data_IF_455354199598
#
_entry.id   IF_455354199598
#
_cell.length_a   1.000
_cell.length_b   1.000
_cell.length_c   1.000
_cell.angle_alpha   90.00
_cell.angle_beta   90.00
_cell.angle_gamma   90.00
#
_symmetry.space_group_name_H-M   'P 1'
#
loop_
_entity.id
_entity.type
_entity.pdbx_description
1 polymer ?
#
# COMPACT_ATOMS: atom_id res chain seq x y z
N UNK A 1 -10.37 14.26 -27.04
CA UNK A 1 -8.68 13.59 -26.96
C UNK A 1 -8.91 12.62 -27.94
N UNK A 2 -10.10 12.28 -28.73
CA UNK A 2 -9.85 11.67 -30.35
C UNK A 2 -9.13 10.09 -30.44
N UNK A 3 -9.35 9.63 -29.14
CA UNK A 3 -9.37 8.44 -28.86
C UNK A 3 -10.32 7.42 -28.84
N UNK A 4 -9.78 6.32 -29.73
CA UNK A 4 -10.53 5.24 -29.74
C UNK A 4 -11.05 3.73 -28.74
N UNK A 5 -10.36 4.25 -27.87
CA UNK A 5 -10.25 3.63 -26.91
C UNK A 5 -9.42 3.95 -25.53
N UNK A 6 -9.41 3.68 -24.29
CA UNK A 6 -8.57 3.58 -22.70
C UNK A 6 -7.73 2.51 -23.06
N UNK A 7 -6.57 2.93 -22.76
CA UNK A 7 -5.23 1.75 -22.36
C UNK A 7 -5.81 1.20 -20.81
N UNK A 8 -5.87 1.96 -19.92
CA UNK A 8 -6.24 1.67 -18.35
C UNK A 8 -7.80 2.38 -17.88
N UNK A 9 -8.54 1.86 -17.30
CA UNK A 9 -9.18 2.66 -17.10
C UNK A 9 -9.56 2.25 -15.34
N UNK A 10 -9.67 3.18 -14.32
CA UNK A 10 -9.35 3.63 -12.94
C UNK A 10 -10.84 3.89 -12.66
N UNK A 11 -11.47 3.01 -11.54
CA UNK A 11 -12.39 2.78 -10.94
C UNK A 11 -12.01 3.34 -9.62
N UNK A 12 -12.95 4.47 -9.49
CA UNK A 12 -12.73 5.21 -7.99
C UNK A 12 -14.02 5.18 -7.67
N UNK A 13 -13.99 4.99 -5.61
CA UNK A 13 -15.44 5.43 -5.07
C UNK A 13 -15.84 6.41 -4.48
N UNK A 14 -14.63 7.87 -4.72
CA UNK A 14 -14.63 9.20 -4.31
C UNK A 14 -15.15 10.06 -5.66
N UNK A 15 -14.90 11.13 -5.46
CA UNK A 15 -15.58 12.01 -6.17
C UNK A 15 -14.24 12.09 -7.69
N UNK A 16 -13.79 12.33 -8.65
CA UNK A 16 -12.37 12.86 -9.31
C UNK A 16 -11.93 14.32 -8.75
N UNK A 17 -11.01 14.35 -8.12
CA UNK A 17 -10.53 15.80 -8.01
C UNK A 17 -9.07 15.71 -8.34
N UNK A 18 -8.84 16.18 -8.90
CA UNK A 18 -7.31 16.26 -10.14
C UNK A 18 -6.29 17.14 -9.10
N UNK A 19 -5.96 16.62 -7.80
CA UNK A 19 -5.00 16.96 -6.82
C UNK A 19 -4.30 16.51 -6.42
N UNK A 20 -2.98 16.49 -6.19
CA UNK A 20 -2.04 15.85 -5.74
C UNK A 20 -2.53 14.91 -4.15
N UNK A 21 -3.20 15.54 -3.70
CA UNK A 21 -3.66 14.48 -2.41
C UNK A 21 -4.76 14.00 -2.73
N UNK A 22 -4.94 13.41 -3.83
CA UNK A 22 -6.29 12.70 -4.28
C UNK A 22 -5.77 10.94 -4.87
N UNK A 23 -5.64 10.13 -4.31
CA UNK A 23 -4.85 9.27 -4.45
C UNK A 23 -5.15 8.60 -6.21
N UNK A 24 -6.32 8.54 -6.82
CA UNK A 24 -6.79 8.14 -7.74
C UNK A 24 -5.95 9.22 -9.04
N UNK A 25 -6.13 10.81 -8.59
CA UNK A 25 -5.38 11.21 -9.55
C UNK A 25 -4.11 11.42 -9.48
N UNK A 26 -3.21 11.36 -8.29
CA UNK A 26 -1.80 10.94 -8.49
C UNK A 26 -1.82 9.88 -9.66
N UNK A 27 -1.98 8.27 -9.38
CA UNK A 27 -1.94 7.19 -10.14
C UNK A 27 -2.64 7.67 -11.84
N UNK A 28 -3.50 8.70 -11.77
CA UNK A 28 -3.99 8.69 -13.48
C UNK A 28 -3.29 9.44 -13.97
N UNK A 29 -2.83 10.70 -13.43
CA UNK A 29 -1.51 11.45 -13.91
C UNK A 29 0.12 10.94 -14.27
N UNK A 30 0.39 9.73 -13.20
CA UNK A 30 0.94 9.06 -13.76
C UNK A 30 1.22 8.16 -14.65
N UNK A 31 0.01 7.51 -15.16
CA UNK A 31 0.39 6.69 -16.32
C UNK A 31 -0.11 7.24 -17.28
N UNK A 32 -0.39 8.64 -17.08
CA UNK A 32 -0.64 9.83 -18.27
C UNK A 32 0.63 10.13 -18.66
N UNK A 33 1.40 10.26 -17.50
CA UNK A 33 2.67 10.76 -18.06
C UNK A 33 3.50 9.64 -18.28
N UNK A 34 3.15 8.54 -18.22
CA UNK A 34 3.94 7.47 -18.94
C UNK A 34 3.51 7.01 -20.05
N UNK A 35 2.63 7.78 -20.74
CA UNK A 35 2.10 7.66 -22.17
C UNK A 35 1.00 7.26 -22.25
N UNK A 36 0.31 6.52 -21.51
CA UNK A 36 -0.73 5.55 -21.06
C UNK A 36 -2.30 7.22 -21.81
N UNK A 37 -3.57 6.24 -21.85
CA UNK A 37 -4.46 6.58 -22.22
C UNK A 37 -5.17 6.31 -21.27
N UNK A 38 -5.47 7.42 -19.93
CA UNK A 38 -6.22 6.72 -19.14
C UNK A 38 -7.49 7.52 -18.84
N UNK A 39 -8.17 6.53 -18.55
CA UNK A 39 -10.11 7.21 -18.58
C UNK A 39 -10.37 6.81 -16.25
N UNK A 40 -10.71 7.76 -16.00
CA UNK A 40 -11.49 7.60 -14.39
C UNK A 40 -13.39 7.31 -14.98
N UNK A 41 -13.60 6.47 -14.24
CA UNK A 41 -15.27 6.73 -13.54
C UNK A 41 -15.00 6.42 -12.16
N UNK A 42 -15.14 7.39 -12.00
CA UNK A 42 -15.91 8.17 -10.36
C UNK A 42 -17.56 7.69 -9.55
N UNK A 43 -17.53 7.08 -8.74
CA UNK A 43 -18.75 6.72 -7.89
C UNK A 43 -19.93 6.19 -9.08
N UNK A 44 -19.65 5.12 -9.83
CA UNK A 44 -20.18 4.36 -11.01
C UNK A 44 -21.11 3.74 -9.73
N UNK A 45 -22.70 3.73 -10.04
CA UNK A 45 -24.19 3.16 -9.84
C UNK A 45 -23.51 1.48 -9.93
N UNK A 46 -23.95 0.98 -8.43
CA UNK A 46 -23.55 -0.70 -8.84
C UNK A 46 -24.51 -1.81 -9.11
N UNK A 47 -25.56 -1.29 -8.97
CA UNK A 47 -26.16 -2.07 -9.03
C UNK A 47 -26.69 -3.18 -10.31
N UNK A 48 -26.02 -2.37 -11.49
CA UNK A 48 -25.70 -2.97 -12.53
C UNK A 48 -24.04 -3.06 -13.00
N UNK A 49 -24.13 -3.76 -13.83
CA UNK A 49 -22.57 -3.40 -14.81
C UNK A 49 -22.71 -2.17 -15.52
N UNK A 50 -23.36 -1.46 -16.15
CA UNK A 50 -24.01 -0.58 -17.14
C UNK A 50 -23.15 0.54 -16.65
N UNK A 51 -22.90 1.11 -15.73
CA UNK A 51 -21.95 2.51 -15.09
C UNK A 51 -20.59 1.81 -15.39
N UNK A 52 -20.25 0.77 -15.63
CA UNK A 52 -18.93 0.51 -15.95
C UNK A 52 -18.46 0.28 -17.33
N UNK A 53 -19.44 0.37 -18.12
CA UNK A 53 -19.13 -0.37 -19.63
C UNK A 53 -19.01 1.53 -20.00
N UNK A 54 -19.23 2.43 -19.85
CA UNK A 54 -19.24 3.97 -20.33
C UNK A 54 -17.94 4.89 -20.92
N UNK A 55 -16.88 3.91 -20.78
CA UNK A 55 -15.55 3.97 -21.18
C UNK A 55 -14.91 2.89 -22.31
N UNK A 56 -16.11 1.99 -22.62
CA UNK A 56 -15.83 1.16 -23.18
C UNK A 56 -14.48 -0.11 -22.31
N UNK A 57 -13.70 -1.24 -23.25
CA UNK A 57 -13.11 -2.04 -22.32
C UNK A 57 -12.17 -1.68 -22.79
N UNK A 58 -10.95 -1.24 -21.42
CA UNK A 58 -9.89 -1.16 -21.49
C UNK A 58 -9.20 -1.50 -22.35
N UNK A 59 -7.61 -1.71 -23.27
CA UNK A 59 -6.33 -2.37 -23.65
C UNK A 59 -5.53 -3.13 -22.55
N UNK A 60 -5.60 -2.61 -21.65
CA UNK A 60 -4.76 -3.25 -20.78
C UNK A 60 -5.34 -4.15 -19.41
N UNK A 61 -6.03 -2.99 -18.36
CA UNK A 61 -6.42 -3.32 -17.55
C UNK A 61 -7.61 -2.72 -16.58
N UNK A 62 -8.61 -3.23 -16.28
CA UNK A 62 -9.14 -2.16 -15.09
C UNK A 62 -8.08 -1.69 -13.36
N UNK A 63 -8.16 -0.58 -13.38
CA UNK A 63 -7.34 -0.23 -11.75
C UNK A 63 -8.73 -0.06 -10.53
N UNK A 64 -8.70 -0.54 -9.78
CA UNK A 64 -9.53 -0.11 -8.73
C UNK A 64 -9.08 0.33 -7.49
N UNK A 65 -10.36 1.54 -6.57
CA UNK A 65 -10.10 1.60 -5.70
C UNK A 65 -11.04 2.18 -5.12
N UNK A 66 -11.24 2.25 -2.98
CA UNK A 66 -11.90 2.90 -2.78
C UNK A 66 -12.20 4.33 -2.55
N UNK A 67 -10.88 4.91 -3.01
CA UNK A 67 -10.61 6.19 -2.97
C UNK A 67 -9.66 6.91 -1.97
N UNK A 68 -9.93 8.17 -1.46
CA UNK A 68 -8.70 8.40 -0.29
C UNK A 68 -9.23 8.17 0.91
N UNK A 69 -9.93 7.49 1.14
CA UNK A 69 -10.71 7.08 2.30
C UNK A 69 -11.45 5.16 2.41
N UNK A 70 -11.09 4.51 3.31
CA UNK A 70 -11.70 3.48 3.10
C UNK A 70 -13.27 3.72 3.14
N UNK A 71 -14.35 2.44 2.22
CA UNK A 71 -15.78 2.86 2.05
C UNK A 71 -16.46 2.92 3.41
N UNK A 72 -15.87 2.42 4.14
CA UNK A 72 -16.63 2.03 5.46
C UNK A 72 -16.53 3.31 6.16
N UNK A 73 -15.51 3.64 6.65
CA UNK A 73 -15.49 5.17 7.31
C UNK A 73 -16.62 6.01 6.30
N UNK A 74 -15.87 6.39 5.30
CA UNK A 74 -17.07 6.97 4.57
C UNK A 74 -18.15 6.96 5.18
N UNK A 75 -18.70 6.06 5.37
CA UNK A 75 -20.37 5.73 5.66
C UNK A 75 -20.51 5.94 6.87
N UNK A 76 -19.67 5.26 7.83
CA UNK A 76 -20.18 5.03 9.48
C UNK A 76 -19.38 5.50 10.56
N UNK A 77 -19.99 6.06 11.36
CA UNK A 77 -18.92 6.31 12.52
C UNK A 77 -18.49 5.34 13.27
N UNK A 78 -17.48 5.74 14.41
CA UNK A 78 -16.58 4.75 14.85
C UNK A 78 -17.70 3.78 15.92
N UNK A 79 -18.78 4.58 16.27
CA UNK A 79 -20.14 3.98 16.57
C UNK A 79 -20.56 3.44 16.16
N UNK A 80 -20.14 3.13 14.73
CA UNK A 80 -21.55 1.89 13.84
C UNK A 80 -22.60 2.56 13.30
N UNK A 81 -22.55 4.12 13.06
CA UNK A 81 -23.97 5.12 13.22
C UNK A 81 -23.88 5.21 11.47
N UNK A 82 -24.64 5.01 10.66
CA UNK A 82 -24.98 5.69 9.48
C UNK A 82 -24.11 7.02 9.80
N UNK A 83 -23.51 7.62 8.77
CA UNK A 83 -23.29 9.02 8.05
C UNK A 83 -23.87 9.87 7.48
N UNK A 84 -24.69 10.84 8.19
CA UNK A 84 -25.31 12.20 6.78
C UNK A 84 -25.08 12.29 6.01
N UNK A 85 -23.58 12.37 5.42
CA UNK A 85 -23.04 12.87 4.61
C UNK A 85 -21.78 12.41 4.10
N UNK A 86 -21.35 12.44 3.15
CA UNK A 86 -19.90 11.60 2.38
C UNK A 86 -19.17 12.88 1.49
N UNK A 87 -17.77 13.01 2.34
CA UNK A 87 -16.94 14.38 2.13
C UNK A 87 -16.60 14.08 1.22
N UNK A 88 -16.41 12.89 0.34
CA UNK A 88 -15.62 12.69 -1.18
C UNK A 88 -16.50 12.81 -2.16
N UNK A 89 -17.98 12.97 -1.84
CA UNK A 89 -18.99 12.99 -2.99
C UNK A 89 -19.82 14.64 -3.21
N UNK A 90 -19.95 14.66 -4.45
CA UNK A 90 -20.27 15.74 -4.70
C UNK A 90 -21.98 16.56 -4.14
N UNK A 91 -21.99 17.60 -3.42
CA UNK A 91 -23.11 17.78 -2.39
C UNK A 91 -22.99 17.03 -1.02
N UNK A 92 -21.59 16.60 -0.96
CA UNK A 92 -22.10 15.52 0.78
C UNK A 92 -22.84 14.61 0.48
N UNK A 93 -23.46 14.62 -0.65
CA UNK A 93 -24.54 13.21 -0.87
C UNK A 93 -23.95 11.96 -0.70
N UNK A 94 -24.71 11.35 0.57
CA UNK A 94 -24.87 10.50 0.97
C UNK A 94 -25.12 9.03 0.13
N UNK A 95 -24.55 7.83 0.20
CA UNK A 95 -24.69 6.42 0.21
C UNK A 95 -24.42 6.70 -1.57
N UNK A 96 -23.45 7.09 -1.83
CA UNK A 96 -22.95 7.13 -3.57
C UNK A 96 -21.60 6.01 -3.69
N UNK A 97 -21.53 5.38 -2.77
CA UNK A 97 -20.42 4.67 -2.94
C UNK A 97 -21.23 3.07 -2.12
N UNK A 98 -21.12 1.69 -2.53
CA UNK A 98 -20.85 0.21 -1.72
C UNK A 98 -20.27 0.39 -0.82
N UNK A 99 -20.52 -0.20 -0.19
CA UNK A 99 -19.64 -0.71 1.30
C UNK A 99 -18.74 -2.16 0.46
N UNK A 100 -17.39 -1.87 1.44
CA UNK A 100 -16.13 -2.38 0.48
C UNK A 100 -16.09 -2.38 -0.78
N UNK A 101 -15.95 -1.25 -1.04
CA UNK A 101 -16.10 -0.35 -2.72
C UNK A 101 -15.06 -1.45 -3.49
N UNK A 102 -14.02 -1.64 -2.98
CA UNK A 102 -13.21 -2.21 -4.36
C UNK A 102 -13.57 -3.73 -4.49
N UNK A 103 -14.78 -4.51 -3.48
CA UNK A 103 -14.96 -6.15 -4.03
C UNK A 103 -16.19 -5.53 -4.98
N UNK A 104 -16.74 -4.59 -4.78
CA UNK A 104 -17.92 -4.14 -5.59
C UNK A 104 -17.81 -4.29 -6.95
N UNK A 105 -17.14 -3.07 -7.16
CA UNK A 105 -16.43 -2.57 -8.68
C UNK A 105 -15.79 -3.48 -8.73
N UNK A 106 -14.88 -4.19 -8.36
CA UNK A 106 -14.23 -5.43 -9.26
C UNK A 106 -15.29 -6.56 -9.62
N UNK A 107 -16.21 -6.93 -9.12
CA UNK A 107 -17.28 -7.96 -9.60
C UNK A 107 -18.00 -6.93 -10.49
N UNK A 108 -17.96 -5.26 -10.64
CA UNK A 108 -19.24 -5.16 -11.93
C UNK A 108 -18.18 -4.90 -12.57
N UNK A 109 -16.56 -4.81 -12.53
CA UNK A 109 -16.10 -4.53 -13.78
C UNK A 109 -16.08 -6.54 -14.53
N UNK A 110 -15.54 -7.29 -13.84
CA UNK A 110 -15.61 -8.71 -13.92
C UNK A 110 -16.93 -9.12 -14.92
N UNK A 111 -17.61 -8.59 -14.37
CA UNK A 111 -19.25 -8.77 -15.01
C UNK A 111 -19.60 -8.10 -16.24
N UNK A 112 -18.87 -6.65 -16.51
CA UNK A 112 -19.08 -5.47 -17.70
C UNK A 112 -17.94 -6.54 -18.83
N UNK A 113 -16.77 -6.99 -18.50
CA UNK A 113 -15.87 -7.50 -18.66
C UNK A 113 -14.88 -8.51 -18.43
N UNK A 114 -15.11 -9.66 -18.79
CA UNK A 114 -15.06 -10.85 -17.71
C UNK A 114 -13.57 -11.52 -18.35
N UNK A 115 -12.80 -11.29 -19.74
CA UNK A 115 -11.82 -11.19 -20.09
C UNK A 115 -10.52 -10.25 -19.35
N UNK A 116 -10.72 -8.86 -18.86
CA UNK A 116 -10.12 -7.96 -19.13
C UNK A 116 -9.52 -7.98 -17.30
N UNK A 117 -7.89 -7.78 -17.36
CA UNK A 117 -7.66 -7.89 -16.34
C UNK A 117 -7.81 -6.34 -15.10
N UNK A 118 -7.82 -7.17 -13.85
CA UNK A 118 -8.13 -6.19 -12.69
C UNK A 118 -7.25 -5.91 -12.12
N UNK A 119 -6.67 -4.78 -11.45
CA UNK A 119 -5.68 -5.00 -10.53
C UNK A 119 -6.51 -3.69 -9.41
N UNK A 120 -6.23 -3.55 -8.23
CA UNK A 120 -6.89 -3.56 -7.27
C UNK A 120 -5.73 -2.69 -6.03
N UNK A 121 -6.02 -1.52 -5.68
CA UNK A 121 -5.19 -0.60 -5.11
C UNK A 121 -5.54 -0.09 -4.43
N UNK A 122 -4.90 0.75 -3.53
CA UNK A 122 -5.51 2.35 -2.73
C UNK A 122 -5.59 1.64 -1.32
N UNK A 123 -5.78 2.23 -0.09
CA UNK A 123 -5.93 2.16 1.19
C UNK A 123 -6.60 0.50 1.78
N UNK A 124 -7.57 1.07 1.23
CA UNK A 124 -8.92 0.05 1.11
C UNK A 124 -8.38 -1.64 0.71
N UNK A 125 -8.04 -1.44 -0.11
CA UNK A 125 -6.90 -2.82 -0.60
C UNK A 125 -5.65 -3.58 -0.02
N UNK A 126 -4.87 -2.53 0.29
CA UNK A 126 -3.63 -2.36 0.91
C UNK A 126 -3.56 -2.65 2.23
N UNK A 127 -4.96 -2.53 2.70
CA UNK A 127 -4.68 -2.64 4.68
C UNK A 127 -5.17 -4.25 4.71
N UNK A 128 -5.72 -4.90 3.60
CA UNK A 128 -6.40 -6.26 3.43
C UNK A 128 -6.23 -7.25 2.26
N UNK A 129 -4.66 -7.40 2.50
CA UNK A 129 -4.02 -7.99 1.72
C UNK A 129 -3.71 -9.59 1.86
N UNK A 130 -4.13 -9.78 3.22
CA UNK A 130 -4.06 -11.08 4.26
C UNK A 130 -5.29 -10.84 4.76
N UNK A 131 -5.59 -11.81 5.55
CA UNK A 131 -6.70 -12.25 6.25
C UNK A 131 -6.87 -10.80 7.76
N UNK A 132 -7.84 -10.39 8.12
CA UNK A 132 -7.92 -8.95 8.35
C UNK A 132 -9.55 -8.61 9.30
N UNK A 133 -9.22 -8.59 10.23
CA UNK A 133 -10.23 -8.14 11.43
C UNK A 133 -10.97 -6.39 10.84
N UNK A 134 -12.41 -6.76 10.46
CA UNK A 134 -13.20 -5.84 10.05
C UNK A 134 -14.21 -5.56 11.42
N UNK A 135 -13.99 -4.54 12.10
CA UNK A 135 -14.85 -4.01 12.67
C UNK A 135 -16.08 -3.76 12.51
N UNK A 136 -16.61 -3.55 11.22
CA UNK A 136 -17.74 -3.13 11.19
C UNK A 136 -18.90 -4.22 10.97
N UNK A 137 -18.25 -5.53 10.70
CA UNK A 137 -18.96 -6.99 11.11
C UNK A 137 -18.55 -7.97 12.29
N UNK A 138 -17.85 -7.06 13.07
CA UNK A 138 -17.07 -8.10 14.11
C UNK A 138 -16.65 -9.41 13.74
N UNK A 139 -15.57 -9.17 12.85
CA UNK A 139 -15.50 -10.78 11.68
C UNK A 139 -14.20 -10.69 11.53
N UNK A 140 -12.85 -11.45 11.50
CA UNK A 140 -11.87 -12.09 10.15
C UNK A 140 -12.50 -12.31 9.59
N UNK A 141 -12.39 -11.51 8.20
CA UNK A 141 -12.47 -11.85 6.84
C UNK A 141 -11.04 -12.01 6.15
N UNK A 142 -11.40 -12.29 4.97
CA UNK A 142 -10.38 -13.33 3.50
C UNK A 142 -9.71 -12.17 3.67
N UNK A 143 -8.43 -12.21 3.00
CA UNK A 143 -7.98 -11.37 1.67
C UNK A 143 -9.10 -10.52 1.20
N UNK A 144 -9.17 -9.43 0.77
CA UNK A 144 -9.50 -8.63 -0.22
C UNK A 144 -9.41 -9.43 -1.77
N UNK A 145 -7.99 -9.75 -2.15
CA UNK A 145 -8.14 -10.37 -3.28
C UNK A 145 -9.01 -11.26 -3.46
N UNK A 146 -9.18 -12.29 -2.75
CA UNK A 146 -9.52 -13.32 -2.46
C UNK A 146 -11.62 -12.99 -2.84
N UNK A 147 -11.98 -11.95 -2.19
CA UNK A 147 -13.35 -11.66 -2.32
C UNK A 147 -13.57 -11.05 -3.28
N UNK A 148 -12.61 -10.06 -3.77
CA UNK A 148 -12.57 -9.50 -4.77
C UNK A 148 -12.77 -10.14 -6.60
N UNK A 149 -12.27 -11.09 -6.09
CA UNK A 149 -11.78 -12.13 -7.64
C UNK A 149 -10.84 -11.06 -8.81
N UNK A 150 -9.89 -10.18 -8.19
CA UNK A 150 -9.10 -9.37 -9.22
C UNK A 150 -7.81 -10.06 -9.52
N UNK A 151 -6.91 -10.12 -9.99
CA UNK A 151 -6.23 -10.42 -10.63
C UNK A 151 -4.72 -10.31 -9.92
N UNK A 152 -4.60 -9.10 -9.42
CA UNK A 152 -3.23 -8.38 -8.91
C UNK A 152 -3.78 -7.61 -7.74
N UNK A 153 -2.88 -7.32 -6.79
CA UNK A 153 -3.33 -6.12 -5.88
C UNK A 153 -1.81 -6.33 -5.67
N UNK A 154 -2.10 -4.29 -5.86
CA UNK A 154 -0.54 -3.49 -5.76
C UNK A 154 -1.12 -2.21 -4.47
N UNK A 155 0.22 -3.02 -3.55
CA UNK A 155 0.40 -2.07 -1.93
C UNK A 155 1.49 -1.14 -2.08
N UNK A 156 0.95 -0.45 -0.69
CA UNK A 156 2.27 0.93 -0.43
C UNK A 156 1.91 1.43 -1.38
N UNK A 157 3.06 2.54 -1.60
CA UNK A 157 3.51 3.56 -2.19
C UNK A 157 3.78 2.57 -3.76
N UNK A 158 2.59 2.12 -4.59
CA UNK A 158 2.43 1.70 -5.81
C UNK A 158 2.81 2.09 -7.15
N UNK A 159 3.41 3.45 -6.92
CA UNK A 159 3.99 3.82 -8.19
C UNK A 159 4.66 3.53 -9.19
N UNK A 160 5.93 2.85 -8.37
CA UNK A 160 6.83 1.94 -9.57
C UNK A 160 6.19 0.75 -9.79
N UNK A 161 5.33 0.00 -8.92
CA UNK A 161 4.73 -1.58 -9.80
C UNK A 161 3.90 -1.03 -10.57
N UNK A 162 3.33 -0.06 -10.52
CA UNK A 162 2.10 0.26 -11.41
C UNK A 162 2.43 0.99 -12.93
N UNK A 163 3.82 1.59 -12.78
CA UNK A 163 4.44 1.69 -14.30
C UNK A 163 4.96 0.78 -14.39
N UNK A 164 5.86 -0.40 -13.97
CA UNK A 164 6.03 -1.54 -14.43
C UNK A 164 5.19 -2.42 -14.93
N UNK A 165 4.09 -2.75 -14.40
CA UNK A 165 2.84 -3.05 -14.65
C UNK A 165 2.63 -3.14 -15.71
N UNK A 166 1.93 -1.48 -15.91
CA UNK A 166 1.25 -0.85 -17.50
C UNK A 166 2.35 -1.20 -18.51
N UNK A 167 3.75 -0.80 -18.66
CA UNK A 167 4.77 -1.23 -19.61
C UNK A 167 5.15 -2.65 -19.59
N UNK A 168 5.14 -3.46 -19.08
CA UNK A 168 5.33 -5.05 -19.35
C UNK A 168 3.83 -5.38 -19.98
N UNK A 169 2.51 -5.44 -19.08
CA UNK A 169 1.23 -5.89 -19.98
C UNK A 169 1.30 -4.94 -21.65
N UNK A 170 1.53 -3.82 -21.66
CA UNK A 170 1.79 -2.90 -22.95
C UNK A 170 2.51 -3.59 -23.84
N UNK A 171 3.41 -4.27 -23.21
CA UNK A 171 4.75 -5.68 -24.06
C UNK A 171 4.26 -6.64 -24.46
N UNK A 172 2.70 -6.92 -23.69
CA UNK A 172 2.00 -8.27 -24.37
C UNK A 172 2.70 -9.56 -23.00
N UNK A 173 2.96 -8.97 -22.01
CA UNK A 173 2.81 -10.25 -20.42
C UNK A 173 1.47 -10.24 -19.60
N UNK A 174 0.95 -11.00 -19.39
CA UNK A 174 0.04 -11.30 -18.79
C UNK A 174 0.45 -11.83 -17.16
N UNK A 175 -0.81 -10.89 -16.42
CA UNK A 175 -0.62 -10.96 -14.87
C UNK A 175 0.10 -11.63 -14.26
N UNK A 176 -0.23 -13.13 -14.31
CA UNK A 176 0.71 -14.25 -13.89
C UNK A 176 1.98 -14.45 -13.65
N UNK A 177 2.63 -13.38 -14.69
CA UNK A 177 4.51 -13.65 -14.60
C UNK A 177 4.71 -12.41 -14.00
N UNK A 178 3.64 -11.80 -13.30
CA UNK A 178 4.22 -10.42 -12.08
C UNK A 178 4.44 -11.01 -10.70
N UNK A 179 4.70 -12.68 -10.54
CA UNK A 179 4.42 -13.16 -9.52
C UNK A 179 5.27 -12.63 -8.12
N UNK A 180 6.20 -12.52 -8.99
CA UNK A 180 7.69 -11.74 -8.14
C UNK A 180 7.73 -10.66 -7.90
N UNK A 181 6.76 -9.79 -8.33
CA UNK A 181 6.90 -7.87 -8.38
C UNK A 181 6.57 -8.00 -6.94
N UNK A 182 7.87 -6.77 -6.53
CA UNK A 182 7.54 -5.66 -5.56
C UNK A 182 6.11 -4.86 -5.28
N UNK A 183 5.57 -5.14 -4.16
CA UNK A 183 4.12 -4.39 -3.59
C UNK A 183 3.49 -5.06 -4.05
N UNK A 184 3.52 -6.22 -5.04
CA UNK A 184 2.30 -6.99 -5.61
C UNK A 184 1.98 -8.13 -4.46
N UNK A 185 0.69 -8.44 -4.60
CA UNK A 185 0.18 -9.67 -3.83
C UNK A 185 -0.92 -10.13 -4.82
N UNK A 186 -0.69 -11.54 -5.34
CA UNK A 186 -1.73 -12.72 -6.11
C UNK A 186 -2.10 -13.69 -5.37
N UNK A 187 -3.05 -14.32 -6.47
CA UNK A 187 -3.50 -15.47 -5.81
C UNK A 187 -2.37 -16.85 -6.24
N UNK A 188 -2.36 -17.50 -5.52
CA UNK A 188 -1.22 -19.09 -6.28
C UNK A 188 -2.05 -20.23 -5.58
N UNK A 189 -2.09 -21.43 -6.82
CA UNK A 189 -2.77 -22.87 -6.34
C UNK A 189 -1.86 -23.26 -5.80
N UNK A 190 0.26 -23.12 -6.17
CA UNK A 190 0.95 -23.95 -5.88
C UNK A 190 2.01 -22.65 -5.84
N UNK A 191 2.68 -23.13 -4.48
CA UNK A 191 4.22 -22.24 -4.15
C UNK A 191 5.27 -22.82 -5.10
N UNK A 192 5.70 -21.91 -5.79
CA UNK A 192 7.14 -22.18 -6.33
C UNK A 192 8.11 -23.34 -6.06
N UNK A 193 8.53 -24.38 -7.04
CA UNK A 193 9.39 -25.04 -6.44
C UNK A 193 10.35 -24.51 -5.95
N UNK A 194 11.84 -24.66 -5.51
CA UNK A 194 13.14 -24.45 -4.70
C UNK A 194 12.71 -23.47 -3.82
N UNK A 195 11.68 -23.21 -3.13
CA UNK A 195 12.19 -22.29 -2.21
C UNK A 195 11.47 -22.76 -0.73
N UNK A 196 12.46 -22.06 -0.33
CA UNK A 196 12.32 -22.64 1.88
C UNK A 196 11.17 -21.87 2.19
N UNK A 197 10.33 -23.03 3.02
CA UNK A 197 9.16 -22.31 3.63
C UNK A 197 9.50 -22.00 4.84
N UNK A 198 9.48 -20.67 5.61
CA UNK A 198 9.63 -20.40 7.21
C UNK A 198 8.60 -20.54 7.98
N UNK A 199 8.61 -21.93 8.40
CA UNK A 199 7.05 -21.97 9.23
C UNK A 199 6.53 -21.05 10.60
N UNK A 200 5.59 -20.26 10.36
CA UNK A 200 5.13 -19.20 11.21
C UNK A 200 3.83 -19.68 11.44
N UNK A 201 2.97 -20.66 11.20
CA UNK A 201 1.75 -21.29 11.47
C UNK A 201 1.35 -21.78 12.97
N UNK A 202 1.92 -21.58 13.48
CA UNK A 202 2.17 -21.49 15.17
C UNK A 202 2.48 -20.24 15.96
N UNK A 203 2.36 -19.89 17.01
CA UNK A 203 2.73 -18.77 17.87
C UNK A 203 4.11 -19.40 18.16
N UNK A 204 5.23 -18.38 18.37
CA UNK A 204 6.44 -18.60 18.54
C UNK A 204 6.63 -19.19 19.99
N UNK A 205 7.86 -19.79 20.39
CA UNK A 205 7.62 -20.65 21.36
C UNK A 205 8.37 -19.34 22.27
N UNK A 206 7.89 -19.15 23.76
CA UNK A 206 8.65 -18.41 24.07
C UNK A 206 10.41 -18.13 24.35
N UNK A 207 11.08 -17.55 23.74
CA UNK A 207 12.29 -17.69 23.93
C UNK A 207 12.94 -17.51 25.37
N UNK A 208 13.39 -18.75 25.77
CA UNK A 208 14.49 -19.22 26.74
C UNK A 208 14.79 -20.31 26.66
N UNK A 209 15.49 -21.11 26.01
CA UNK A 209 16.43 -22.45 26.33
C UNK A 209 18.31 -22.06 25.87
N UNK A 210 18.56 -21.62 26.80
CA UNK A 210 20.30 -21.42 26.62
C UNK A 210 20.40 -22.69 26.57
N UNK A 211 21.08 -23.29 25.82
CA UNK A 211 21.50 -24.57 25.79
C UNK A 211 22.87 -24.47 26.64
N UNK A 212 22.64 -25.49 28.01
CA UNK A 212 23.95 -26.07 28.54
C UNK A 212 24.63 -26.44 27.65
N UNK A 213 25.85 -26.09 27.35
CA UNK A 213 27.23 -26.53 26.27
C UNK A 213 27.58 -27.73 27.78
N UNK A 214 27.83 -28.83 26.96
CA UNK A 214 28.21 -30.06 27.68
C UNK A 214 29.59 -29.53 27.44
N UNK A 215 30.05 -29.67 29.07
CA UNK A 215 31.77 -29.36 29.27
C UNK A 215 32.76 -30.10 28.43
N UNK A 216 31.97 -31.44 28.18
CA UNK A 216 32.76 -32.60 27.45
C UNK A 216 32.51 -32.67 25.90
N UNK A 217 31.94 -31.99 25.15
CA UNK A 217 31.49 -31.82 23.75
C UNK A 217 33.28 -31.90 22.99
N UNK A 218 34.07 -32.48 22.79
CA UNK A 218 35.13 -32.48 21.46
C UNK A 218 35.16 -33.02 20.63
N UNK A 219 33.89 -32.34 19.86
CA UNK A 219 33.96 -33.19 18.03
C UNK A 219 34.21 -32.48 17.59
N UNK A 220 35.80 -32.62 16.72
CA UNK A 220 36.39 -32.36 15.64
C UNK A 220 35.92 -32.17 14.62
N UNK A 221 35.95 -30.58 13.94
CA UNK A 221 35.67 -30.07 12.69
C UNK A 221 36.07 -31.04 11.86
N UNK A 222 35.59 -32.35 11.01
CA UNK A 222 36.31 -32.32 9.65
C UNK A 222 35.43 -31.84 9.11
N UNK A 223 35.58 -31.05 7.53
CA UNK A 223 34.80 -30.39 6.52
C UNK A 223 34.49 -31.50 5.81
N UNK A 224 33.26 -32.02 5.41
CA UNK A 224 32.88 -33.22 4.66
C UNK A 224 31.91 -32.42 3.43
N UNK A 225 33.05 -32.01 2.06
CA UNK A 225 32.47 -31.88 0.60
C UNK A 225 31.11 -32.47 0.65
N UNK A 226 30.16 -32.08 -0.06
CA UNK A 226 28.72 -32.83 -0.97
C UNK A 226 29.25 -32.43 -1.96
N UNK A 227 28.75 -33.50 -2.32
CA UNK A 227 29.02 -33.68 -4.35
C UNK A 227 27.15 -33.41 -4.61
N UNK A 228 27.34 -31.94 -5.98
CA UNK A 228 26.51 -31.46 -6.44
C UNK A 228 25.65 -32.96 -7.05
N UNK A 229 24.44 -32.88 -6.80
CA UNK A 229 23.19 -33.73 -7.43
C UNK A 229 22.04 -32.92 -7.78
N UNK A 230 21.91 -32.23 -9.24
CA UNK A 230 20.64 -31.85 -9.54
C UNK A 230 19.28 -33.00 -9.49
N UNK A 231 18.67 -33.22 -8.33
CA UNK A 231 17.20 -33.34 -8.11
C UNK A 231 16.51 -32.33 -7.38
N UNK A 232 14.94 -32.36 -8.01
CA UNK A 232 14.49 -31.44 -7.45
C UNK A 232 14.31 -31.68 -5.90
N UNK A 233 14.71 -30.56 -5.42
CA UNK A 233 14.97 -30.57 -3.87
C UNK A 233 13.37 -30.42 -2.92
N UNK A 234 13.15 -31.23 -1.87
CA UNK A 234 12.53 -31.43 -1.13
C UNK A 234 11.77 -30.19 -0.54
N UNK A 235 10.39 -29.28 -0.69
CA UNK A 235 10.57 -27.88 0.31
C UNK A 235 10.81 -28.27 1.51
N UNK A 236 12.19 -27.25 1.88
CA UNK A 236 12.49 -27.29 2.98
C UNK A 236 11.83 -25.61 3.96
N UNK A 237 11.51 -26.84 5.09
CA UNK A 237 10.54 -26.39 6.39
C UNK A 237 11.35 -25.91 7.42
N UNK A 238 11.67 -24.61 7.91
CA UNK A 238 12.44 -24.05 9.25
C UNK A 238 11.18 -22.98 9.96
N UNK A 239 10.98 -23.84 11.08
CA UNK A 239 10.09 -23.15 12.46
C UNK A 239 10.65 -21.58 12.54
N UNK A 240 10.27 -20.69 12.35
CA UNK A 240 10.39 -19.08 12.32
C UNK A 240 11.09 -18.70 12.98
N UNK A 241 10.90 -19.31 14.86
CA UNK A 241 12.25 -19.19 15.79
C UNK A 241 13.85 -19.64 15.42
N UNK A 242 13.65 -20.73 14.56
CA UNK A 242 14.58 -21.73 14.23
C UNK A 242 15.59 -20.82 12.86
N UNK A 243 14.88 -19.87 12.49
CA UNK A 243 15.16 -19.52 11.11
C UNK A 243 16.51 -18.75 11.17
N UNK A 244 17.18 -17.95 12.19
CA UNK A 244 18.63 -17.25 12.54
C UNK A 244 19.66 -18.50 13.10
N UNK A 245 19.22 -19.61 12.89
CA UNK A 245 20.30 -20.78 13.34
C UNK A 245 20.56 -21.84 11.87
N UNK A 246 19.69 -21.58 10.66
CA UNK A 246 19.23 -22.38 9.61
C UNK A 246 20.30 -21.49 8.34
N UNK A 247 20.25 -22.56 7.70
CA UNK A 247 21.14 -21.69 6.15
C UNK A 247 20.23 -22.21 4.87
N UNK A 248 19.75 -21.24 4.77
CA UNK A 248 18.79 -20.90 3.55
C UNK A 248 19.27 -19.80 2.75
N UNK A 249 19.06 -20.02 1.18
CA UNK A 249 18.92 -18.26 0.58
C UNK A 249 17.90 -17.91 0.95
N UNK A 250 18.21 -16.53 1.66
CA UNK A 250 16.85 -15.57 2.39
C UNK A 250 15.89 -14.62 1.25
N UNK A 251 16.36 -14.97 -0.13
CA UNK A 251 15.87 -14.48 -1.73
C UNK A 251 14.67 -15.66 -2.15
N UNK A 252 15.36 -16.76 -1.94
CA UNK A 252 14.10 -18.19 -2.15
C UNK A 252 13.50 -18.50 -1.15
N UNK A 253 13.07 -17.91 -0.15
CA UNK A 253 12.26 -17.84 0.94
C UNK A 253 11.05 -17.30 1.24
N UNK A 254 9.86 -17.95 1.68
CA UNK A 254 8.79 -17.31 2.22
C UNK A 254 8.41 -17.72 4.07
N UNK A 255 7.65 -16.80 4.17
CA UNK A 255 7.32 -17.24 5.81
C UNK A 255 5.70 -17.49 5.22
N UNK A 256 5.51 -18.51 5.91
CA UNK A 256 4.22 -19.18 6.21
C UNK A 256 3.01 -18.48 6.78
N UNK A 257 2.23 -18.08 6.96
CA UNK A 257 1.25 -17.18 8.15
C UNK A 257 0.40 -18.53 8.49
N UNK A 258 -0.76 -18.01 9.57
CA UNK A 258 -1.38 -18.96 10.14
C UNK A 258 -2.85 -18.66 9.07
N UNK A 259 -3.25 -19.76 8.51
CA UNK A 259 -4.23 -19.45 7.54
C UNK A 259 -5.78 -19.12 7.81
N UNK A 260 -5.88 -18.40 7.27
CA UNK A 260 -7.69 -17.74 7.34
C UNK A 260 -8.25 -18.81 8.24
N UNK A 261 -8.39 -20.07 8.14
CA UNK A 261 -9.31 -20.96 9.25
C UNK A 261 -9.09 -20.67 10.32
N UNK A 262 -7.85 -21.18 10.42
CA UNK A 262 -7.30 -20.72 11.77
C UNK A 262 -7.39 -19.19 12.76
N UNK A 263 -7.32 -18.37 12.01
CA UNK A 263 -6.70 -17.45 12.48
C UNK A 263 -8.33 -16.41 12.65
N UNK A 264 -9.56 -16.82 12.11
CA UNK A 264 -10.94 -16.66 12.21
C UNK A 264 -11.07 -17.57 14.10
N UNK A 265 -10.85 -18.32 14.16
CA UNK A 265 -11.08 -19.24 15.46
C UNK A 265 -10.33 -18.67 16.55
N UNK A 266 -8.81 -18.53 16.16
CA UNK A 266 -7.88 -18.13 16.98
C UNK A 266 -7.60 -16.96 17.23
N UNK A 267 -7.58 -15.69 18.17
CA UNK A 267 -7.24 -14.36 17.76
C UNK A 267 -5.80 -14.40 18.45
N UNK A 268 -5.44 -15.20 19.06
CA UNK A 268 -3.77 -15.22 19.69
C UNK A 268 -2.77 -15.14 17.50
N UNK A 269 -3.62 -16.30 17.32
CA UNK A 269 -2.64 -16.79 15.76
C UNK A 269 -2.64 -15.37 15.43
N UNK A 270 -4.16 -14.81 14.91
CA UNK A 270 -4.60 -13.47 14.39
C UNK A 270 -3.50 -12.66 14.61
N UNK A 271 -3.31 -12.18 16.00
CA UNK A 271 -2.17 -11.29 16.41
C UNK A 271 -0.88 -11.78 16.10
N UNK A 272 -0.68 -12.78 16.17
CA UNK A 272 0.92 -13.39 15.48
C UNK A 272 0.89 -13.04 13.83
N UNK A 273 0.33 -13.49 13.10
CA UNK A 273 -0.07 -13.28 11.56
C UNK A 273 -0.04 -11.91 11.30
N UNK A 274 -0.60 -10.56 12.00
CA UNK A 274 -0.74 -9.09 12.04
C UNK A 274 1.20 -9.10 12.52
N UNK A 275 1.77 -9.64 13.59
CA UNK A 275 2.71 -9.16 14.05
C UNK A 275 3.99 -9.40 12.46
N UNK A 276 4.20 -10.66 12.86
CA UNK A 276 4.80 -10.76 11.42
C UNK A 276 4.72 -10.23 10.06
N UNK A 277 3.47 -9.86 9.74
CA UNK A 277 2.94 -8.62 8.97
C UNK A 277 3.72 -7.40 8.65
N UNK A 278 3.83 -6.57 10.10
CA UNK A 278 4.33 -5.72 10.28
C UNK A 278 5.71 -6.17 10.52
N UNK A 279 6.80 -6.85 10.70
CA UNK A 279 7.87 -7.16 10.93
C UNK A 279 8.60 -7.11 9.50
N UNK A 280 7.97 -7.77 8.72
CA UNK A 280 8.17 -7.61 7.25
C UNK A 280 8.14 -6.27 6.77
N UNK A 281 7.42 -5.45 6.89
CA UNK A 281 6.96 -3.95 6.29
C UNK A 281 8.32 -3.44 5.98
N UNK A 282 9.66 -3.88 6.43
CA UNK A 282 10.90 -2.96 5.70
C UNK A 282 11.15 -3.30 4.19
N UNK A 283 11.17 -2.84 3.41
CA UNK A 283 11.64 -3.45 2.02
C UNK A 283 12.48 -3.45 1.49
N UNK A 284 13.79 -3.62 2.85
CA UNK A 284 15.02 -4.16 1.99
C UNK A 284 15.59 -5.58 2.85
N UNK A 285 14.55 -5.80 3.39
CA UNK A 285 14.69 -7.01 4.36
C UNK A 285 13.68 -7.86 4.51
N UNK A 286 12.33 -7.68 3.86
CA UNK A 286 11.16 -8.00 3.64
C UNK A 286 11.20 -9.54 3.04
N UNK A 287 10.74 -10.34 3.54
CA UNK A 287 10.37 -11.67 3.21
C UNK A 287 8.69 -11.85 2.35
N UNK A 288 8.54 -12.40 1.25
CA UNK A 288 7.16 -12.98 0.66
C UNK A 288 6.82 -13.54 2.32
N UNK A 289 5.19 -12.97 2.09
CA UNK A 289 4.34 -13.32 3.06
C UNK A 289 3.25 -14.46 2.30
N UNK A 290 3.16 -15.72 2.77
CA UNK A 290 2.14 -16.42 2.24
C UNK A 290 1.14 -17.20 3.19
N UNK A 291 -0.24 -16.76 3.00
CA UNK A 291 -1.66 -17.43 3.59
C UNK A 291 -2.38 -17.69 2.84
N UNK A 292 -2.83 -19.17 3.70
CA UNK A 292 -3.72 -20.35 2.77
C UNK A 292 -4.84 -19.51 3.37
N UNK A 293 -5.85 -19.38 2.18
CA UNK A 293 -7.22 -19.20 2.34
C UNK A 293 -7.92 -20.24 1.52
N UNK A 294 -9.00 -21.36 2.81
CA UNK A 294 -8.78 -22.43 2.11
C UNK A 294 -8.48 -23.28 1.18
N UNK A 295 -8.79 -23.44 -0.44
CA UNK A 295 -7.54 -24.55 -1.06
C UNK A 295 -6.48 -23.29 -1.93
N UNK A 296 -6.49 -22.05 -2.18
CA UNK A 296 -5.91 -21.03 -2.43
C UNK A 296 -4.74 -20.15 -1.53
N UNK A 297 -3.33 -20.27 -2.30
CA UNK A 297 -2.36 -19.32 -1.34
C UNK A 297 -2.64 -17.89 -1.65
N UNK A 298 -2.53 -17.09 -0.50
CA UNK A 298 -1.92 -15.66 -1.04
C UNK A 298 -0.88 -14.92 -1.26
N UNK A 299 -0.37 -14.84 -1.64
CA UNK A 299 1.42 -14.78 -2.10
C UNK A 299 1.32 -13.24 -2.01
N UNK A 300 2.06 -12.45 -1.17
CA UNK A 300 2.50 -11.18 -0.71
C UNK A 300 3.61 -10.79 -0.94
N UNK A 301 4.33 -10.04 -2.09
CA UNK A 301 5.82 -10.28 -1.77
C UNK A 301 6.35 -8.65 -1.04
N UNK A 302 7.71 -8.63 -1.29
CA UNK A 302 8.27 -7.62 -0.05
C UNK A 302 7.77 -6.45 -0.51
N UNK A 303 7.54 -5.43 0.25
CA UNK A 303 7.08 -4.24 0.22
C UNK A 303 7.96 -3.14 -0.92
N UNK A 304 7.37 -2.56 -1.92
CA UNK A 304 7.81 -1.57 -2.57
C UNK A 304 8.92 -0.84 -2.15
N UNK A 305 9.74 -0.61 -2.56
CA UNK A 305 11.13 0.79 -2.47
C UNK A 305 10.34 1.97 -2.65
N UNK A 306 10.83 2.64 -1.47
CA UNK A 306 10.23 3.94 -1.37
C UNK A 306 10.94 4.96 -2.65
N UNK A 307 10.14 6.01 -3.15
CA UNK A 307 10.63 7.14 -3.77
C UNK A 307 11.96 7.82 -3.14
N UNK A 308 12.75 8.22 -4.26
CA UNK A 308 13.56 8.82 -4.12
C UNK A 308 13.20 9.99 -3.92
N UNK A 309 13.95 10.70 -3.24
CA UNK A 309 13.57 12.66 -3.52
C UNK A 309 13.14 13.14 -4.72
N UNK A 310 13.80 13.37 -5.65
CA UNK A 310 13.44 13.50 -7.20
C UNK A 310 12.59 12.63 -7.68
N UNK A 311 11.87 11.23 -7.46
CA UNK A 311 10.67 10.73 -7.76
C UNK A 311 9.70 11.41 -7.39
N UNK A 312 9.89 11.29 -6.14
CA UNK A 312 9.00 11.87 -5.65
C UNK A 312 8.38 13.78 -5.92
N UNK A 313 8.92 14.39 -5.94
CA UNK A 313 9.19 15.82 -6.60
C UNK A 313 8.25 15.46 -8.04
N UNK A 314 9.14 14.58 -8.77
CA UNK A 314 8.35 14.24 -10.20
C UNK A 314 7.12 14.05 -10.52
N UNK A 315 6.40 13.17 -8.75
CA UNK A 315 5.00 12.73 -9.04
C UNK A 315 4.51 14.01 -8.76
N UNK A 316 4.94 14.86 -7.66
CA UNK A 316 3.58 15.76 -7.26
C UNK A 316 4.14 17.06 -8.22
N UNK A 317 4.67 17.17 -9.08
CA UNK A 317 5.30 18.04 -9.91
C UNK A 317 4.30 18.03 -11.54
N UNK A 318 3.37 16.63 -11.30
CA UNK A 318 2.66 16.62 -12.40
C UNK A 318 1.76 17.44 -12.77
N UNK A 319 1.08 17.87 -13.79
CA UNK A 319 0.09 19.08 -14.35
C UNK A 319 -1.16 19.17 -13.65
N UNK A 320 -1.05 19.10 -12.65
CA UNK A 320 -2.49 18.94 -11.83
C UNK A 320 -3.46 20.00 -12.02
N UNK A 321 -4.50 19.64 -12.42
CA UNK A 321 -5.70 21.49 -12.37
C UNK A 321 -6.30 21.94 -11.01
N UNK A 322 -5.67 21.01 -10.02
CA UNK A 322 -6.15 21.55 -8.68
C UNK A 322 -7.57 21.44 -8.44
N UNK A 323 -8.55 21.12 -9.40
CA UNK A 323 -9.92 21.44 -9.26
C UNK A 323 -10.66 20.12 -9.40
N UNK A 324 -12.20 19.96 -8.67
CA UNK A 324 -12.76 19.14 -9.42
C UNK A 324 -13.05 18.93 -10.69
N UNK A 325 -13.46 17.65 -11.10
CA UNK A 325 -13.88 17.42 -12.53
C UNK A 325 -15.24 18.21 -12.95
N UNK A 326 -15.08 18.83 -14.39
CA UNK A 326 -16.04 19.90 -14.50
C UNK A 326 -17.46 19.17 -14.77
N UNK A 327 -17.63 17.94 -14.70
CA UNK A 327 -18.79 17.07 -15.01
C UNK A 327 -19.81 17.34 -13.23
N UNK A 328 -18.86 17.75 -12.55
CA UNK A 328 -19.53 18.30 -11.29
C UNK A 328 -20.43 19.69 -10.97
N UNK A 329 -20.09 20.39 -12.03
CA UNK A 329 -20.69 21.76 -12.44
C UNK A 329 -20.28 22.98 -11.22
N UNK A 330 -21.12 23.16 -10.31
CA UNK A 330 -21.46 23.63 -9.47
C UNK A 330 -21.77 23.04 -8.00
N UNK A 331 -21.27 21.58 -7.87
CA UNK A 331 -21.04 21.46 -6.45
C UNK A 331 -20.02 21.20 -5.87
N UNK A 332 -20.92 20.99 -4.31
CA UNK A 332 -19.79 21.38 -3.27
C UNK A 332 -19.07 19.85 -3.19
N UNK A 333 -17.66 19.65 -3.24
CA UNK A 333 -16.73 18.81 -2.09
C UNK A 333 -16.24 18.70 -1.50
N UNK A 334 -17.09 18.51 -0.39
CA UNK A 334 -15.97 19.10 1.17
C UNK A 334 -14.39 18.65 1.32
N UNK A 335 -14.49 17.33 0.84
CA UNK A 335 -13.00 16.86 0.99
C UNK A 335 -11.78 18.04 0.30
N UNK A 336 -12.72 17.95 -1.34
CA UNK A 336 -11.37 19.39 -1.64
C UNK A 336 -11.30 21.05 -1.21
N UNK A 337 -12.49 21.60 -0.27
CA UNK A 337 -12.57 22.36 0.29
C UNK A 337 -11.61 22.29 1.71
N UNK A 338 -11.58 21.03 2.19
CA UNK A 338 -10.35 21.49 3.16
C UNK A 338 -8.98 20.83 2.53
N UNK A 339 -8.73 20.46 1.47
CA UNK A 339 -7.26 20.37 1.09
C UNK A 339 -6.66 21.08 -0.23
N UNK A 340 -7.75 22.04 -0.59
CA UNK A 340 -7.30 22.79 -1.90
C UNK A 340 -5.94 23.71 -1.70
N UNK A 341 -6.02 23.80 -0.43
CA UNK A 341 -4.74 25.34 0.24
C UNK A 341 -3.70 24.32 0.66
N UNK A 342 -4.04 22.60 0.97
CA UNK A 342 -2.83 21.70 1.74
C UNK A 342 -1.74 21.45 0.71
N UNK A 343 -0.34 21.27 1.38
CA UNK A 343 0.77 20.93 0.67
C UNK A 343 1.29 19.37 1.46
N UNK A 344 1.14 18.37 0.87
CA UNK A 344 1.91 17.23 1.64
C UNK A 344 3.39 17.48 1.03
N UNK A 345 4.21 16.97 1.93
CA UNK A 345 5.27 17.30 2.29
C UNK A 345 6.66 16.33 2.27
N UNK A 346 5.80 15.64 2.83
CA UNK A 346 6.46 13.35 2.74
C UNK A 346 5.44 12.85 3.48
N UNK A 347 5.77 11.50 3.11
CA UNK A 347 4.97 10.14 3.13
C UNK A 347 5.69 8.99 4.06
N UNK A 348 4.68 8.01 4.45
CA UNK A 348 5.51 7.15 5.64
C UNK A 348 5.66 7.36 6.96
N UNK A 349 5.68 6.89 8.03
CA UNK A 349 5.87 6.67 9.24
C UNK A 349 6.65 5.85 9.79
N UNK A 350 7.11 6.28 10.20
CA UNK A 350 8.02 5.32 11.60
C UNK A 350 7.62 4.77 13.14
N UNK A 351 5.98 5.31 13.25
CA UNK A 351 5.95 5.23 14.76
C UNK A 351 5.64 3.86 15.11
N UNK A 352 5.30 2.92 14.08
CA UNK A 352 4.85 1.87 14.45
C UNK A 352 3.75 1.34 15.23
N UNK A 353 2.67 2.29 15.19
CA UNK A 353 1.77 2.17 15.79
C UNK A 353 1.17 0.45 15.98
N UNK A 354 0.28 0.03 16.74
CA UNK A 354 -0.51 -1.56 16.09
C UNK A 354 -1.77 -1.26 15.11
N UNK A 355 -1.31 -2.26 14.05
CA UNK A 355 -2.59 -2.42 13.64
C UNK A 355 -2.51 -1.05 12.17
N UNK A 356 -1.40 -0.08 12.65
CA UNK A 356 -1.02 1.13 12.18
C UNK A 356 -1.83 1.58 10.38
N UNK A 357 -2.62 1.80 9.95
CA UNK A 357 -2.95 1.94 8.79
C UNK A 357 -1.74 2.55 7.99
N UNK A 358 -1.29 4.16 7.95
CA UNK A 358 -0.20 4.77 7.61
C UNK A 358 0.88 3.51 7.37
N UNK A 359 1.45 2.97 8.45
CA UNK A 359 2.67 1.94 8.20
C UNK A 359 2.80 1.18 7.10
N UNK A 360 1.74 0.36 6.99
CA UNK A 360 1.32 -0.57 6.19
C UNK A 360 0.86 -0.19 4.87
N UNK A 361 0.04 1.01 4.62
CA UNK A 361 -0.14 1.39 3.07
C UNK A 361 0.56 2.17 2.39
N UNK A 362 1.84 3.39 3.83
CA UNK A 362 2.50 4.40 3.10
C UNK A 362 4.36 3.81 3.50
N UNK A 363 4.17 2.65 4.53
CA UNK A 363 5.37 2.38 4.57
C UNK A 363 6.21 2.71 6.07
N UNK A 364 7.06 2.21 6.51
CA UNK A 364 8.07 2.80 7.74
C UNK A 364 9.06 4.12 7.28
N UNK A 365 9.34 4.06 5.92
CA UNK A 365 10.61 5.04 5.70
C UNK A 365 10.23 5.95 5.24
N UNK A 366 10.28 7.26 5.97
CA UNK A 366 9.93 8.64 5.56
C UNK A 366 10.69 8.75 3.93
N UNK A 367 9.70 9.14 3.19
CA UNK A 367 10.06 9.83 1.78
C UNK A 367 9.88 11.21 1.89
N UNK A 368 10.75 12.56 1.82
CA UNK A 368 10.41 13.93 1.69
C UNK A 368 10.93 14.27 0.46
N UNK A 369 9.74 15.14 -0.02
CA UNK A 369 10.13 16.23 -1.43
C UNK A 369 11.05 17.51 -1.13
N UNK A 370 11.95 17.62 -2.19
CA UNK A 370 12.62 18.85 -1.74
C UNK A 370 11.70 20.17 -1.49
N UNK A 371 12.72 20.96 -0.73
CA UNK A 371 12.27 22.40 -0.18
C UNK A 371 11.52 22.89 -1.60
N UNK A 372 12.59 22.96 -2.53
CA UNK A 372 12.05 23.73 -4.03
C UNK A 372 10.97 23.25 -4.94
N UNK A 373 10.62 21.74 -4.61
CA UNK A 373 8.93 21.37 -4.98
C UNK A 373 8.53 22.02 -4.33
N UNK A 374 8.48 21.79 -3.00
CA UNK A 374 7.49 22.15 -1.98
C UNK A 374 7.23 23.58 -2.80
N UNK A 375 7.75 24.65 -2.42
CA UNK A 375 7.72 25.61 -2.80
C UNK A 375 7.49 26.24 -4.42
N UNK A 376 7.86 25.78 -5.14
CA UNK A 376 7.07 25.65 -6.05
C UNK A 376 5.28 25.33 -6.59
N UNK A 377 5.15 24.43 -5.56
CA UNK A 377 3.56 23.84 -5.27
C UNK A 377 2.63 24.96 -4.70
N UNK A 378 3.83 25.89 -3.50
CA UNK A 378 2.88 27.11 -3.03
C UNK A 378 2.67 28.26 -3.74
N UNK A 379 4.06 28.19 -4.68
CA UNK A 379 3.72 29.08 -5.94
C UNK A 379 2.04 29.07 -6.98
N UNK A 380 2.47 27.52 -7.23
CA UNK A 380 1.31 27.39 -8.06
C UNK A 380 -0.29 27.63 -7.54
N UNK A 381 -0.14 27.10 -6.32
CA UNK A 381 -1.20 27.64 -5.31
C UNK A 381 -1.87 29.02 -5.70
N UNK A 382 -0.90 29.72 -5.14
CA UNK A 382 -1.01 30.94 -4.95
C UNK A 382 -1.61 31.61 -6.41
N UNK A 383 -1.41 31.27 -7.36
CA UNK A 383 -1.55 31.71 -8.67
C UNK A 383 -2.42 30.69 -9.52
N UNK A 384 -2.80 30.03 -9.00
CA UNK A 384 -4.12 28.70 -9.76
C UNK A 384 -5.16 28.61 -8.79
N UNK A 385 -5.24 28.58 -7.29
CA UNK A 385 -6.23 28.20 -6.78
C UNK A 385 -6.97 29.69 -6.17
N UNK A 386 -8.78 29.44 -7.03
CA UNK A 386 -9.39 30.60 -6.30
C UNK A 386 -9.57 31.18 -5.44
N UNK A 387 -9.72 32.16 -5.00
CA UNK A 387 -9.91 32.30 -3.53
C UNK A 387 -9.14 32.01 -2.13
N UNK A 388 -7.91 31.68 -2.80
CA UNK A 388 -6.37 31.92 -2.10
C UNK A 388 -6.35 33.00 -1.22
N UNK A 389 -6.05 32.96 0.11
CA UNK A 389 -6.19 34.11 1.23
C UNK A 389 -4.74 34.87 1.60
N UNK A 390 -3.65 33.77 1.14
CA UNK A 390 -2.47 33.54 1.39
C UNK A 390 -1.94 32.80 2.52
N UNK A 391 -2.47 32.24 3.04
CA UNK A 391 -2.75 31.07 3.82
C UNK A 391 -2.90 29.31 3.65
N UNK A 392 -1.39 28.44 3.77
CA UNK A 392 -1.82 27.12 3.53
C UNK A 392 -2.30 26.67 4.68
N UNK A 393 -2.97 25.88 4.25
CA UNK A 393 -3.94 25.10 5.62
C UNK A 393 -3.55 24.46 6.60
N UNK A 394 -2.27 23.67 5.76
CA UNK A 394 -1.63 22.45 6.23
C UNK A 394 -0.64 22.18 5.68
N UNK A 395 0.61 21.62 6.37
CA UNK A 395 1.57 21.46 5.17
C UNK A 395 1.76 19.21 5.62
N UNK A 396 0.84 18.87 4.92
CA UNK A 396 0.58 17.52 4.92
C UNK A 396 1.21 16.86 5.14
N UNK A 397 1.30 15.81 4.83
CA UNK A 397 1.49 14.09 5.48
C UNK A 397 1.27 13.37 6.83
N UNK A 398 1.04 11.88 6.58
CA UNK A 398 1.02 11.43 7.80
C UNK A 398 1.10 12.05 9.13
N UNK A 399 1.89 12.63 9.53
CA UNK A 399 2.83 13.70 10.78
C UNK A 399 3.82 14.79 10.06
N UNK A 400 3.44 15.72 10.09
CA UNK A 400 4.18 16.87 9.37
C UNK A 400 5.50 16.56 10.15
N UNK A 401 5.75 16.48 11.43
CA UNK A 401 7.14 16.18 12.76
C UNK A 401 7.55 15.61 11.75
N UNK A 402 8.01 14.41 10.88
CA UNK A 402 8.71 13.69 10.44
C UNK A 402 9.54 14.00 9.32
N UNK A 403 9.24 15.11 8.32
CA UNK A 403 10.22 15.54 7.42
C UNK A 403 11.38 15.56 7.33
N UNK A 404 11.95 14.78 6.39
CA UNK A 404 13.73 14.51 6.34
C UNK A 404 14.12 13.74 7.97
N UNK A 405 12.96 12.84 8.67
CA UNK A 405 13.38 12.35 9.54
C UNK A 405 13.85 10.49 9.02
N UNK A 406 15.08 10.18 9.28
CA UNK A 406 15.56 8.86 8.47
C UNK A 406 16.42 8.47 9.89
N UNK A 407 16.63 6.97 9.70
CA UNK A 407 17.82 6.18 10.33
C UNK A 407 19.21 7.18 9.46
N UNK A 408 19.96 7.30 11.03
CA UNK A 408 20.85 7.44 11.07
C UNK A 408 22.58 7.22 10.23
N UNK A 409 22.27 5.31 9.96
CA UNK A 409 22.65 4.60 9.39
C UNK A 409 22.06 3.82 8.33
N UNK A 410 21.81 3.65 6.79
CA UNK A 410 21.53 2.79 6.00
C UNK A 410 21.51 2.09 6.02
N UNK A 411 22.31 1.46 6.45
CA UNK A 411 22.63 -0.13 6.83
C UNK A 411 22.47 -0.78 7.74
N UNK A 412 22.17 0.09 9.02
CA UNK A 412 21.37 -0.44 9.91
C UNK A 412 20.02 -0.73 9.29
N UNK A 413 19.35 0.35 8.47
CA UNK A 413 18.11 0.54 7.90
C UNK A 413 17.70 -0.49 7.46
N UNK A 414 18.84 -0.76 6.47
CA UNK A 414 18.26 -2.21 5.37
C UNK A 414 18.32 -3.53 6.42
N UNK A 415 18.78 -3.71 7.73
CA UNK A 415 18.54 -5.08 8.19
C UNK A 415 17.96 -5.01 9.35
N UNK A 416 17.45 -3.98 9.97
CA UNK A 416 16.04 -3.38 10.74
C UNK A 416 14.99 -4.19 10.76
N UNK A 417 14.43 -5.11 11.96
CA UNK A 417 13.04 -5.57 11.77
C UNK A 417 12.85 -4.87 13.27
N UNK A 418 12.97 -3.62 13.56
CA UNK A 418 12.05 -3.25 14.92
C UNK A 418 10.60 -3.12 14.14
N UNK A 419 9.42 -3.03 15.04
CA UNK A 419 8.51 -2.39 14.84
C UNK A 419 8.11 -1.14 14.95
N UNK A 420 8.52 -0.23 16.04
CA UNK A 420 8.46 1.31 16.27
C UNK A 420 10.14 2.17 16.51
N UNK A 421 10.22 2.80 15.85
CA UNK A 421 11.41 3.44 15.96
C UNK A 421 11.29 4.54 17.36
N UNK A 422 10.27 4.55 18.05
CA UNK A 422 9.86 5.34 18.94
C UNK A 422 9.27 4.75 19.99
N UNK A 423 9.38 3.34 20.15
CA UNK A 423 8.48 2.75 21.18
C UNK A 423 8.87 1.61 21.90
N UNK A 424 9.53 0.65 22.47
CA UNK A 424 9.62 1.11 24.20
C UNK A 424 10.26 2.53 24.40
N UNK A 425 11.35 2.36 23.73
CA UNK A 425 12.60 3.60 23.71
C UNK A 425 12.49 3.94 22.37
N UNK A 426 13.15 5.13 22.37
CA UNK A 426 13.11 6.21 21.38
C UNK A 426 14.86 5.21 20.26
N UNK A 427 14.79 5.01 19.46
CA UNK A 427 15.73 4.37 19.06
C UNK A 427 17.30 5.46 18.40
N UNK A 428 18.31 5.04 19.55
CA UNK A 428 19.64 5.44 19.50
C UNK A 428 20.11 6.20 18.29
N UNK A 429 19.36 4.92 16.07
CA UNK A 429 20.08 5.82 15.48
C UNK A 429 18.65 6.08 14.79
N UNK A 430 17.90 6.68 14.88
CA UNK A 430 17.06 7.46 14.58
C UNK A 430 17.14 8.97 14.51
N UNK A 431 17.19 9.60 13.60
CA UNK A 431 17.72 11.22 13.45
C UNK A 431 16.26 11.95 14.14
N UNK A 432 16.70 12.56 15.19
CA UNK A 432 15.85 13.53 15.73
C UNK A 432 16.16 15.10 15.38
N UNK A 433 16.31 15.46 14.41
CA UNK A 433 16.85 16.52 14.11
C UNK A 433 15.52 17.41 13.53
N UNK A 434 14.35 18.30 14.31
CA UNK A 434 13.60 18.66 13.51
C UNK A 434 13.71 20.12 12.99
N UNK A 435 14.97 20.74 12.73
CA UNK A 435 15.53 22.08 12.42
C UNK A 435 15.26 22.19 10.86
N UNK A 436 14.60 21.34 9.96
CA UNK A 436 14.34 20.92 8.50
C UNK A 436 13.13 21.46 8.64
N UNK A 437 12.06 21.02 9.20
CA UNK A 437 10.49 21.37 10.04
C UNK A 437 10.47 22.40 10.08
N UNK A 438 11.36 23.21 11.16
CA UNK A 438 11.07 24.19 11.65
C UNK A 438 11.70 25.54 10.64
N UNK A 439 12.78 25.11 9.81
CA UNK A 439 13.56 26.46 9.06
C UNK A 439 12.23 26.31 7.52
N UNK A 440 11.88 25.45 7.92
CA UNK A 440 10.34 25.59 6.46
C UNK A 440 9.04 26.17 6.91
N UNK A 441 9.18 26.50 8.32
CA UNK A 441 7.59 27.09 9.28
C UNK A 441 8.44 28.73 9.32
N UNK A 442 9.69 28.95 9.77
CA UNK A 442 10.16 30.02 10.45
C UNK A 442 10.44 31.30 8.86
N UNK A 443 10.99 30.37 8.37
CA UNK A 443 11.82 31.56 6.70
C UNK A 443 10.77 32.19 5.91
N UNK A 444 8.97 31.89 6.03
CA UNK A 444 7.83 32.39 5.07
C UNK A 444 6.87 32.79 6.19
N UNK A 445 6.88 33.37 7.32
CA UNK A 445 6.70 33.90 8.06
C UNK A 445 6.73 35.44 7.37
N UNK A 446 5.68 36.30 6.42
CA UNK A 446 6.22 37.64 6.27
C UNK A 446 6.11 38.48 7.33
N UNK A 447 7.83 39.13 7.31
CA UNK A 447 7.86 39.88 8.31
C UNK A 447 6.97 40.98 8.88
N UNK A 448 6.38 40.60 10.20
CA UNK A 448 5.06 41.91 10.24
C UNK A 448 5.69 43.20 10.40
N UNK A 449 5.74 43.93 9.48
CA UNK A 449 6.16 45.22 9.15
C UNK A 449 4.99 46.23 9.82
#
# INVERSE_FOLDING_TARGET
MGWDSCDIIIVTADAYVDHPSFGMAVVGRLLEAQGFRVGIISQPEWESADAFTQLGRPNLFFGITGGNMDSLINRYTADLRLRSDDAYTPDAEPGKRPDRSVIVYSQRCREAYYDTPIVIGGIEASLRRIAQYDYWSDKVRRSILVDSNADILLFGNAERALAELAHQISNGKTIEEFWDMRGAALIKNETPDQWTEIDSTRIDWPSKIDKISNPYDFHNKQSVDKPNEDRPSPLKIIPLPLQRKADFDSKLSYIRLPSFNKVVNDAALYAHASRVLHQEANPYNGKVLVQKHGTQDVWVNPPPIPLETDEMDWVFDLPYQRKPHPSYGNARIPAYDMIKTSVNIMRGCFGGCTFCSITEHEGRIIQSRSEDSVIREIEKIRDQVPGFTGTISDLGGPTANMYKLNCKSPTIQKSCKRLSCVYPTICKHLNTDHSPTLNYIVVHEPSRS
#
